data_IF_857201412356
#
_entry.id   IF_857201412356
#
_cell.length_a   1.000
_cell.length_b   1.000
_cell.length_c   1.000
_cell.angle_alpha   90.00
_cell.angle_beta   90.00
_cell.angle_gamma   90.00
#
_symmetry.space_group_name_H-M   'P 1'
#
loop_
_entity.id
_entity.type
_entity.pdbx_description
1 polymer ?
#
# COMPACT_ATOMS: atom_id res chain seq x y z
N UNK A 1 -5.02 11.92 9.19
CA UNK A 1 -3.73 12.69 8.88
C UNK A 1 -4.10 12.43 7.44
N UNK A 2 -3.25 13.44 7.02
CA UNK A 2 -3.72 13.69 5.64
C UNK A 2 -3.04 12.75 4.75
N UNK A 3 -3.30 12.33 4.14
CA UNK A 3 -2.43 11.58 2.96
C UNK A 3 -1.67 12.05 1.92
N UNK A 4 -0.14 11.64 1.51
CA UNK A 4 0.75 12.44 0.83
C UNK A 4 0.20 11.67 -0.42
N UNK A 5 0.64 12.87 -1.59
CA UNK A 5 0.65 13.01 -2.93
C UNK A 5 1.78 13.11 -3.28
N UNK A 6 2.13 12.90 -4.72
CA UNK A 6 3.17 12.88 -4.97
C UNK A 6 2.59 13.30 -6.52
N UNK A 7 3.64 14.10 -7.46
CA UNK A 7 3.15 13.92 -9.17
C UNK A 7 3.33 12.92 -9.80
N UNK A 8 2.12 12.74 -10.39
CA UNK A 8 2.00 11.48 -11.37
C UNK A 8 3.18 11.63 -12.49
N UNK A 9 3.87 12.84 -13.02
CA UNK A 9 4.56 12.58 -13.97
C UNK A 9 6.35 12.48 -13.17
N UNK A 10 6.43 13.03 -12.16
CA UNK A 10 7.84 12.27 -11.48
C UNK A 10 7.68 10.70 -11.26
N UNK A 11 6.80 10.31 -10.63
CA UNK A 11 6.56 8.62 -10.25
C UNK A 11 7.02 7.98 -11.69
N UNK A 12 6.06 8.50 -12.42
CA UNK A 12 6.63 8.01 -13.86
C UNK A 12 7.74 7.77 -14.40
N UNK A 13 8.49 9.18 -14.49
CA UNK A 13 10.11 9.07 -15.00
C UNK A 13 10.82 8.13 -13.83
N UNK A 14 10.34 8.17 -12.54
CA UNK A 14 11.13 7.44 -11.78
C UNK A 14 11.29 5.82 -11.83
N UNK A 15 9.52 5.42 -12.27
CA UNK A 15 9.56 4.04 -12.19
C UNK A 15 9.59 3.72 -13.87
N UNK A 16 9.66 4.36 -14.63
CA UNK A 16 9.79 4.60 -16.26
C UNK A 16 8.22 3.42 -16.48
N UNK A 17 7.38 3.95 -16.27
CA UNK A 17 6.30 3.66 -16.21
C UNK A 17 5.62 4.94 -17.53
N UNK A 18 4.80 3.88 -18.47
CA UNK A 18 4.37 5.06 -19.58
C UNK A 18 2.71 5.04 -19.16
N UNK A 19 2.05 5.76 -20.10
CA UNK A 19 0.54 6.19 -19.72
C UNK A 19 -0.02 4.90 -20.70
N UNK A 20 0.45 3.65 -20.86
CA UNK A 20 -0.31 2.30 -21.26
C UNK A 20 -0.50 2.01 -20.31
N UNK A 21 0.49 1.63 -19.74
CA UNK A 21 1.05 0.68 -18.68
C UNK A 21 0.01 1.17 -17.24
N UNK A 22 0.10 2.77 -17.27
CA UNK A 22 -0.66 3.14 -15.78
C UNK A 22 -2.09 3.01 -16.19
N UNK A 23 -2.53 3.04 -17.38
CA UNK A 23 -3.99 3.21 -17.55
C UNK A 23 -4.33 1.78 -17.30
N UNK A 24 -3.50 0.94 -17.47
CA UNK A 24 -3.97 -0.93 -17.20
C UNK A 24 -4.21 -0.65 -15.64
N UNK A 25 -3.13 -0.06 -15.02
CA UNK A 25 -3.06 -1.16 -13.74
C UNK A 25 -3.93 0.04 -12.88
N UNK A 26 -4.58 1.07 -13.32
CA UNK A 26 -5.63 1.77 -12.77
C UNK A 26 -7.18 1.54 -13.14
N UNK A 27 -6.88 0.62 -14.54
CA UNK A 27 -8.20 -0.16 -14.53
C UNK A 27 -8.54 -1.02 -14.07
N UNK A 28 -7.38 -1.75 -13.65
CA UNK A 28 -7.85 -2.94 -12.55
C UNK A 28 -8.01 -2.74 -11.28
N UNK A 29 -7.93 -0.98 -11.16
CA UNK A 29 -7.90 -0.88 -9.79
C UNK A 29 -7.28 -1.07 -8.81
N UNK A 30 -5.99 -0.89 -9.19
CA UNK A 30 -4.87 -1.13 -8.37
C UNK A 30 -4.29 -0.11 -7.77
N UNK A 31 -4.42 1.20 -8.59
CA UNK A 31 -4.10 2.44 -8.25
C UNK A 31 -4.93 3.45 -8.24
N UNK A 32 -4.87 4.36 -8.04
CA UNK A 32 -6.21 5.42 -8.03
C UNK A 32 -4.82 7.02 -8.25
N UNK A 33 -5.39 7.59 -9.90
CA UNK A 33 -4.84 8.76 -9.86
C UNK A 33 -5.85 10.27 -9.90
N UNK A 34 -5.45 11.03 -8.57
CA UNK A 34 -6.41 11.81 -8.44
C UNK A 34 -5.43 13.89 -9.37
N UNK A 35 -6.34 14.46 -9.37
CA UNK A 35 -6.31 15.71 -9.76
C UNK A 35 -6.37 16.72 -8.68
N UNK A 36 -5.58 18.00 -8.84
CA UNK A 36 -5.68 18.66 -7.94
C UNK A 36 -6.16 19.99 -8.46
N UNK A 37 -6.88 20.96 -7.69
CA UNK A 37 -7.44 21.88 -7.87
C UNK A 37 -6.94 22.49 -9.37
N UNK A 38 -5.66 22.52 -9.86
CA UNK A 38 -5.35 23.08 -11.04
C UNK A 38 -4.77 22.40 -11.76
N UNK A 39 -6.14 21.30 -11.44
CA UNK A 39 -5.73 19.62 -12.40
C UNK A 39 -4.64 19.07 -12.70
N UNK A 40 -3.42 19.27 -11.96
CA UNK A 40 -2.27 18.31 -12.19
C UNK A 40 -3.07 17.08 -11.84
N UNK A 41 -2.42 15.78 -12.55
CA UNK A 41 -2.08 14.79 -11.78
C UNK A 41 -1.50 14.18 -10.38
N UNK A 42 -2.07 13.97 -9.68
CA UNK A 42 -1.13 13.34 -8.83
C UNK A 42 -1.51 11.78 -7.61
N UNK A 43 -0.77 11.24 -7.53
CA UNK A 43 -0.58 9.67 -6.89
C UNK A 43 -0.21 9.73 -5.30
N UNK A 44 -1.04 9.23 -4.53
CA UNK A 44 -0.98 8.64 -3.68
C UNK A 44 0.37 7.98 -2.90
N UNK A 45 0.90 8.39 -1.86
CA UNK A 45 2.29 7.86 -1.66
C UNK A 45 2.26 6.04 -1.61
N UNK A 46 0.75 5.88 -0.84
CA UNK A 46 0.91 4.24 -0.97
C UNK A 46 0.72 3.36 -2.44
N UNK A 47 -0.46 4.28 -3.23
CA UNK A 47 -0.18 4.32 -4.14
C UNK A 47 0.87 4.23 -5.49
N UNK A 48 1.81 5.05 -5.23
CA UNK A 48 2.66 5.34 -5.75
C UNK A 48 4.05 4.00 -5.64
N UNK A 49 3.63 3.53 -4.10
CA UNK A 49 4.57 2.41 -3.45
C UNK A 49 3.83 0.98 -4.15
N UNK A 50 2.80 0.74 -4.70
CA UNK A 50 1.94 -0.19 -4.98
C UNK A 50 2.00 -0.58 -6.66
N UNK A 51 2.08 0.86 -7.13
CA UNK A 51 2.85 0.66 -8.83
C UNK A 51 4.27 0.42 -8.85
N UNK A 52 5.21 0.79 -7.60
CA UNK A 52 6.54 0.26 -7.64
C UNK A 52 6.38 -1.44 -7.52
N UNK A 53 5.54 -1.57 -6.45
CA UNK A 53 5.79 -3.26 -6.33
C UNK A 53 5.32 -3.82 -7.85
N UNK A 54 4.28 -3.46 -7.98
CA UNK A 54 4.11 -4.16 -9.22
C UNK A 54 4.78 -4.00 -10.64
N UNK A 55 5.67 -2.79 -10.83
CA UNK A 55 6.63 -2.77 -11.82
C UNK A 55 7.36 -3.96 -11.36
N UNK A 56 8.26 -3.96 -10.01
CA UNK A 56 9.33 -5.06 -10.19
C UNK A 56 8.65 -6.30 -10.30
N UNK A 57 7.81 -7.00 -9.63
CA UNK A 57 7.16 -8.08 -10.01
C UNK A 57 6.73 -8.64 -11.61
N UNK A 58 6.77 -7.56 -12.18
CA UNK A 58 6.03 -7.80 -14.35
C UNK A 58 7.18 -7.28 -14.49
N UNK A 59 8.78 -6.81 -14.20
CA UNK A 59 10.02 -6.81 -14.94
C UNK A 59 10.92 -7.82 -14.19
N UNK A 60 10.90 -7.97 -13.17
CA UNK A 60 12.10 -8.64 -12.25
C UNK A 60 11.76 -10.05 -12.52
N UNK A 61 10.64 -10.41 -11.97
CA UNK A 61 10.12 -11.37 -11.38
C UNK A 61 9.16 -11.88 -12.87
N UNK A 62 9.08 -11.69 -13.76
CA UNK A 62 8.32 -11.70 -14.77
C UNK A 62 6.91 -12.42 -14.17
N UNK A 63 6.34 -11.98 -13.37
CA UNK A 63 4.71 -12.06 -12.82
C UNK A 63 3.83 -10.84 -14.02
N UNK A 64 2.89 -11.88 -14.51
CA UNK A 64 1.47 -10.76 -15.37
C UNK A 64 0.96 -9.96 -14.83
N UNK A 65 0.37 -8.94 -15.13
CA UNK A 65 -0.73 -8.10 -13.80
C UNK A 65 -1.91 -8.56 -13.41
N UNK A 66 -2.30 -9.89 -13.96
CA UNK A 66 -2.89 -10.55 -13.16
C UNK A 66 -2.71 -11.24 -12.02
N UNK A 67 -1.25 -11.41 -11.84
CA UNK A 67 -0.34 -12.44 -10.94
C UNK A 67 -0.18 -11.18 -9.72
N UNK A 68 0.48 -10.46 -10.45
CA UNK A 68 0.69 -8.81 -9.66
C UNK A 68 -0.54 -8.78 -8.43
N UNK A 69 -1.74 -8.35 -9.18
CA UNK A 69 -2.55 -8.49 -8.65
C UNK A 69 -3.29 -9.20 -7.80
N UNK A 70 -2.82 -10.02 -8.03
CA UNK A 70 -3.39 -11.56 -6.46
C UNK A 70 -2.50 -11.17 -5.31
N UNK A 71 -0.90 -11.02 -5.70
CA UNK A 71 -0.15 -10.93 -5.42
C UNK A 71 -0.11 -9.99 -4.15
N UNK A 72 -0.98 -8.33 -4.35
CA UNK A 72 -1.03 -7.54 -4.26
C UNK A 72 -1.99 -7.71 -2.73
N UNK A 73 -3.21 -8.33 -3.28
CA UNK A 73 -4.08 -8.48 -2.23
C UNK A 73 -4.23 -9.36 -1.65
N UNK A 74 -3.05 -10.41 -1.39
CA UNK A 74 -2.18 -11.53 -0.37
C UNK A 74 -1.67 -9.86 0.62
N UNK A 75 -0.70 -9.69 0.12
CA UNK A 75 0.21 -8.62 0.74
C UNK A 75 -0.62 -7.66 2.15
N UNK A 76 -2.03 -6.86 1.20
CA UNK A 76 -2.49 -6.61 2.05
C UNK A 76 -3.30 -6.86 3.15
N UNK A 77 -3.64 -8.62 2.91
CA UNK A 77 -4.44 -9.09 3.67
C UNK A 77 -3.63 -9.44 5.28
N UNK A 78 -2.21 -10.30 4.34
CA UNK A 78 -1.41 -9.91 5.66
C UNK A 78 -1.09 -9.02 6.46
N UNK A 79 -0.52 -7.55 5.67
CA UNK A 79 -0.79 -6.76 6.70
C UNK A 79 -1.97 -6.42 7.67
N UNK A 80 -3.08 -6.78 6.95
CA UNK A 80 -4.29 -6.88 8.07
C UNK A 80 -4.21 -7.83 8.64
N UNK A 81 -3.79 -8.83 8.54
CA UNK A 81 -3.35 -9.69 9.93
C UNK A 81 -2.64 -9.64 10.72
N UNK A 82 -1.52 -8.73 10.37
CA UNK A 82 -0.48 -8.71 11.02
C UNK A 82 -1.00 -7.20 12.58
N UNK A 83 -1.68 -6.37 11.57
CA UNK A 83 -2.27 -5.57 12.30
C UNK A 83 -3.39 -5.87 13.75
N UNK A 84 -4.09 -6.97 13.22
CA UNK A 84 -5.46 -7.49 14.27
C UNK A 84 -4.05 -8.28 15.23
N UNK A 85 -2.86 -9.53 14.78
CA UNK A 85 -2.06 -9.84 16.02
C UNK A 85 -1.29 -8.76 16.65
N UNK A 86 -1.07 -7.70 16.50
CA UNK A 86 -0.26 -6.55 17.69
C UNK A 86 -1.84 -6.19 18.17
N UNK A 87 -2.89 -6.23 17.79
CA UNK A 87 -4.00 -5.67 18.72
C UNK A 87 -4.52 -6.52 19.84
N UNK A 88 -4.36 -8.16 19.46
CA UNK A 88 -4.48 -8.37 20.07
C UNK A 88 -3.30 -8.77 21.54
N UNK A 89 -2.20 -8.57 20.65
CA UNK A 89 -1.58 -8.82 21.51
C UNK A 89 -0.98 -7.88 22.81
N UNK A 90 -1.23 -6.04 22.65
CA UNK A 90 -1.58 -5.46 23.66
C UNK A 90 -2.39 -6.06 24.00
N UNK A 91 -3.58 -5.98 23.79
CA UNK A 91 -4.73 -6.15 24.65
C UNK A 91 -4.35 -7.29 25.54
N UNK A 92 -3.58 -7.95 25.18
CA UNK A 92 -3.04 -9.24 26.15
C UNK A 92 -2.25 -8.51 26.83
N UNK A 93 -1.40 -8.11 26.84
CA UNK A 93 -0.07 -7.51 27.37
C UNK A 93 -0.80 -6.70 28.54
N UNK A 94 -2.04 -6.03 28.35
CA UNK A 94 -2.74 -4.80 29.05
C UNK A 94 -3.44 -5.65 30.25
N UNK A 95 -4.02 -7.02 30.01
CA UNK A 95 -4.82 -7.59 30.44
C UNK A 95 -3.98 -8.00 31.60
N UNK A 96 -3.08 -8.75 31.06
CA UNK A 96 -1.68 -9.26 32.38
C UNK A 96 -0.87 -8.31 32.76
N UNK A 97 -0.90 -6.98 32.54
CA UNK A 97 -0.55 -5.83 33.41
C UNK A 97 -1.50 -5.73 35.01
N UNK A 98 -2.62 -5.37 34.10
CA UNK A 98 -4.08 -5.28 35.57
C UNK A 98 -3.74 -6.04 36.39
N UNK A 99 -3.50 -7.10 36.03
CA UNK A 99 -4.12 -8.68 36.86
C UNK A 99 -2.45 -8.85 37.76
N UNK A 100 -0.76 -8.66 37.19
CA UNK A 100 -0.01 -9.23 37.77
C UNK A 100 0.45 -8.06 38.59
N UNK A 101 0.42 -6.95 37.36
CA UNK A 101 1.33 -6.06 38.10
C UNK A 101 0.42 -5.32 39.36
N UNK A 102 -0.38 -5.49 39.61
CA UNK A 102 -1.63 -4.96 40.41
C UNK A 102 -0.82 -3.88 41.40
N UNK A 103 -1.73 -3.29 42.11
CA UNK A 103 -1.53 -1.77 42.60
C UNK A 103 -0.79 -2.21 43.94
N UNK A 104 -0.15 -3.45 43.80
CA UNK A 104 1.03 -3.59 44.85
C UNK A 104 1.57 -3.25 45.25
N UNK A 105 1.87 -2.08 44.51
CA UNK A 105 3.42 -2.05 44.87
C UNK A 105 3.61 -0.84 45.24
#
# INVERSE_FOLDING_TARGET
MTARYLRLQEVQVELAVDDVFLRQVCDEGLVEIKHTVDDEAVISVDDAERLRVITVLMREMDVNLAGAEVILHLRDDVSAMQRQFDEILRALVEELRRRIGGPTR
#
